data_IF_418667388948
#
_entry.id   IF_418667388948
#
_cell.length_a   1.000
_cell.length_b   1.000
_cell.length_c   1.000
_cell.angle_alpha   90.00
_cell.angle_beta   90.00
_cell.angle_gamma   90.00
#
_symmetry.space_group_name_H-M   'P 1'
#
loop_
_entity.id
_entity.type
_entity.pdbx_description
1 polymer ?
#
# COMPACT_ATOMS: atom_id res chain seq x y z
N UNK A 1 -5.55 5.98 -17.59
CA UNK A 1 -5.14 6.78 -16.14
C UNK A 1 -4.78 8.11 -15.90
N UNK A 2 -6.03 8.96 -14.84
CA UNK A 2 -5.89 10.58 -15.83
C UNK A 2 -3.87 11.02 -14.49
N UNK A 3 -3.52 10.04 -14.12
CA UNK A 3 -1.99 10.28 -13.25
C UNK A 3 -0.99 9.29 -12.63
N UNK A 4 -0.34 9.48 -13.10
CA UNK A 4 0.94 8.53 -13.39
C UNK A 4 1.14 8.20 -11.47
N UNK A 5 0.68 9.29 -10.79
CA UNK A 5 1.02 9.04 -9.11
C UNK A 5 1.23 7.63 -8.65
N UNK A 6 0.04 7.14 -8.59
CA UNK A 6 0.01 5.94 -8.12
C UNK A 6 -0.22 4.31 -9.35
N UNK A 7 0.66 4.84 -10.61
CA UNK A 7 0.53 3.58 -11.47
C UNK A 7 1.16 2.44 -10.96
N UNK A 8 2.65 2.56 -10.71
CA UNK A 8 3.46 1.19 -9.83
C UNK A 8 2.54 0.60 -8.89
N UNK A 9 1.55 1.49 -7.85
CA UNK A 9 0.91 0.63 -6.73
C UNK A 9 0.26 0.08 -7.20
N UNK A 10 -0.78 0.55 -8.35
CA UNK A 10 -2.00 -0.51 -8.51
C UNK A 10 -1.38 -1.50 -9.88
N UNK A 11 -0.40 -0.89 -10.32
CA UNK A 11 0.50 -2.26 -11.26
C UNK A 11 1.17 -3.21 -10.33
N UNK A 12 1.94 -3.39 -9.16
CA UNK A 12 2.34 -4.25 -8.12
C UNK A 12 1.26 -4.71 -7.89
N UNK A 13 -0.36 -4.44 -7.19
CA UNK A 13 -0.92 -4.96 -6.65
C UNK A 13 -1.95 -5.90 -7.54
N UNK A 14 -2.01 -5.29 -8.62
CA UNK A 14 -2.62 -6.41 -10.15
C UNK A 14 -1.79 -7.48 -10.19
N UNK A 15 -0.57 -7.34 -10.49
CA UNK A 15 0.47 -8.24 -10.63
C UNK A 15 0.75 -9.59 -9.61
N UNK A 16 0.21 -9.34 -8.18
CA UNK A 16 0.10 -9.93 -7.11
C UNK A 16 -0.84 -11.16 -7.51
N UNK A 17 -2.17 -10.71 -7.87
CA UNK A 17 -2.97 -11.36 -8.06
C UNK A 17 -3.38 -11.92 -9.34
N UNK A 18 -2.70 -11.70 -10.62
CA UNK A 18 -2.60 -12.13 -11.71
C UNK A 18 -1.15 -12.29 -11.80
N UNK A 19 -0.32 -13.11 -11.54
CA UNK A 19 1.04 -13.18 -11.69
C UNK A 19 1.61 -13.49 -13.52
N UNK A 20 0.66 -14.22 -14.21
CA UNK A 20 0.83 -15.09 -15.52
C UNK A 20 0.90 -14.01 -16.42
N UNK A 21 -0.32 -12.93 -16.05
CA UNK A 21 -1.09 -12.07 -17.05
C UNK A 21 0.13 -10.93 -17.36
N UNK A 22 -0.15 -10.07 -18.57
CA UNK A 22 0.85 -9.45 -19.70
C UNK A 22 -0.23 -8.20 -19.07
N UNK A 23 0.13 -7.46 -18.61
CA UNK A 23 -0.11 -5.98 -17.94
C UNK A 23 0.02 -5.08 -18.64
N UNK A 24 -0.85 -4.02 -19.80
CA UNK A 24 -0.54 -3.16 -20.12
C UNK A 24 -1.14 -1.81 -18.92
N UNK A 25 -0.71 -0.41 -19.22
CA UNK A 25 -0.85 0.87 -18.99
C UNK A 25 -1.60 1.58 -19.95
N UNK A 26 -2.08 2.13 -20.13
CA UNK A 26 -2.97 3.38 -20.81
C UNK A 26 -3.16 4.57 -20.05
N UNK A 27 -2.69 5.64 -20.49
CA UNK A 27 -3.81 6.46 -20.16
C UNK A 27 -4.67 7.49 -21.10
N UNK A 28 -4.97 6.92 -22.29
CA UNK A 28 -5.26 7.62 -23.55
C UNK A 28 -6.59 6.39 -23.35
N UNK A 29 -7.87 6.92 -23.73
CA UNK A 29 -9.04 6.28 -24.34
C UNK A 29 -8.19 5.32 -25.54
N UNK A 30 -7.25 4.68 -25.91
CA UNK A 30 -6.93 4.01 -27.25
C UNK A 30 -8.07 3.19 -27.49
N UNK A 31 -8.46 3.32 -28.87
CA UNK A 31 -9.67 1.94 -29.51
C UNK A 31 -9.59 0.37 -29.22
N UNK A 32 -8.15 0.42 -29.48
CA UNK A 32 -7.63 -0.48 -28.97
C UNK A 32 -7.43 -1.63 -27.59
N UNK A 33 -8.30 -0.99 -26.41
CA UNK A 33 -8.70 -1.43 -24.93
C UNK A 33 -9.64 -2.30 -25.69
N UNK A 34 -10.43 -3.10 -26.27
CA UNK A 34 -11.01 -4.29 -26.47
C UNK A 34 -10.84 -4.98 -26.38
N UNK A 35 -9.57 -5.14 -26.63
CA UNK A 35 -8.82 -6.80 -26.68
C UNK A 35 -8.04 -7.81 -25.46
N UNK A 36 -8.40 -6.77 -24.59
CA UNK A 36 -8.06 -7.15 -23.05
C UNK A 36 -8.79 -8.14 -22.08
N UNK A 37 -8.54 -8.99 -21.24
CA UNK A 37 -9.46 -9.95 -21.03
C UNK A 37 -10.30 -9.32 -19.72
N UNK A 38 -9.47 -8.97 -19.43
CA UNK A 38 -9.89 -7.67 -18.10
C UNK A 38 -9.33 -6.45 -17.97
N UNK A 39 -10.10 -5.51 -18.16
CA UNK A 39 -9.52 -3.70 -18.22
C UNK A 39 -10.15 -3.39 -16.98
N UNK A 40 -8.91 -2.33 -16.05
CA UNK A 40 -9.47 -1.83 -15.32
C UNK A 40 -9.27 -0.32 -15.56
N UNK A 41 -9.99 0.47 -15.33
CA UNK A 41 -10.01 2.21 -15.22
C UNK A 41 -10.06 2.82 -14.14
N UNK A 42 -9.30 3.17 -13.49
CA UNK A 42 -9.52 3.64 -12.23
C UNK A 42 -8.74 5.51 -12.27
N UNK A 43 -9.87 6.37 -11.80
CA UNK A 43 -10.48 7.67 -11.70
C UNK A 43 -10.00 8.44 -10.68
N UNK A 44 -9.23 9.35 -10.28
CA UNK A 44 -8.87 10.30 -9.23
C UNK A 44 -10.47 11.37 -8.95
N UNK A 45 -10.67 11.36 -8.01
CA UNK A 45 -11.60 12.98 -7.78
C UNK A 45 -11.09 13.49 -6.91
N UNK A 46 -11.79 14.84 -6.20
CA UNK A 46 -11.53 15.80 -5.55
C UNK A 46 -11.32 14.57 -4.21
N UNK A 47 -11.81 13.91 -3.69
CA UNK A 47 -12.13 12.99 -2.60
C UNK A 47 -12.49 11.76 -3.01
N UNK A 48 -11.92 11.02 -3.58
CA UNK A 48 -12.34 9.83 -4.13
C UNK A 48 -12.00 8.91 -4.97
N UNK A 49 -12.06 7.86 -5.59
CA UNK A 49 -11.45 7.17 -6.62
C UNK A 49 -12.37 6.05 -7.02
N UNK A 50 -12.85 6.35 -8.21
CA UNK A 50 -13.66 5.44 -9.10
C UNK A 50 -12.91 4.40 -10.13
N UNK A 51 -12.94 3.10 -9.78
CA UNK A 51 -12.16 2.33 -10.30
C UNK A 51 -13.76 0.91 -10.79
N UNK A 52 -13.46 1.02 -11.94
CA UNK A 52 -14.52 1.02 -12.76
C UNK A 52 -13.33 -0.43 -13.49
N UNK A 53 -14.48 -1.89 -13.91
CA UNK A 53 -13.60 -3.04 -14.46
C UNK A 53 -14.78 -3.81 -14.99
N UNK A 54 -14.07 -4.18 -16.59
CA UNK A 54 -14.72 -4.81 -17.41
C UNK A 54 -14.11 -6.00 -17.89
N UNK A 55 -15.04 -7.26 -18.06
CA UNK A 55 -14.39 -8.55 -18.74
C UNK A 55 -15.25 -8.81 -19.15
N UNK A 56 -14.87 -10.10 -20.00
CA UNK A 56 -15.92 -10.86 -21.05
C UNK A 56 -17.06 -11.02 -20.66
N UNK A 57 -17.50 -11.17 -19.24
CA UNK A 57 -18.86 -12.02 -18.74
C UNK A 57 -19.41 -10.38 -17.65
N UNK A 58 -18.57 -9.77 -17.14
CA UNK A 58 -19.53 -8.72 -16.20
C UNK A 58 -18.16 -7.54 -16.57
N UNK A 59 -19.45 -6.52 -15.88
CA UNK A 59 -18.73 -4.89 -15.76
C UNK A 59 -19.34 -4.71 -14.29
N UNK A 60 -18.42 -3.72 -13.81
CA UNK A 60 -18.90 -3.07 -12.70
C UNK A 60 -17.52 -2.07 -12.12
N UNK A 61 -18.42 -1.21 -11.14
CA UNK A 61 -18.40 -0.27 -10.87
C UNK A 61 -17.75 -0.21 -9.36
N UNK A 62 -16.54 0.15 -9.05
CA UNK A 62 -16.10 0.27 -7.31
C UNK A 62 -16.04 1.79 -7.04
N UNK A 63 -16.93 2.53 -5.88
CA UNK A 63 -15.61 3.72 -5.17
C UNK A 63 -15.28 3.50 -4.41
N UNK A 64 -14.43 4.55 -4.09
CA UNK A 64 -13.29 4.27 -2.95
C UNK A 64 -13.30 5.79 -2.40
N UNK A 65 -13.87 6.34 -1.26
CA UNK A 65 -13.89 7.75 -1.19
C UNK A 65 -12.84 7.57 0.12
N UNK A 66 -12.25 9.07 0.32
CA UNK A 66 -11.18 9.23 0.97
C UNK A 66 -11.70 10.14 2.03
N UNK A 67 -11.85 9.42 3.19
CA UNK A 67 -11.92 9.55 4.36
C UNK A 67 -11.13 10.24 5.17
N UNK A 68 -11.67 11.74 5.00
CA UNK A 68 -10.67 12.43 6.00
C UNK A 68 -10.97 11.97 7.35
N UNK A 69 -9.68 11.90 8.24
CA UNK A 69 -9.99 11.42 9.22
C UNK A 69 -9.95 9.99 10.02
N UNK A 70 -8.17 9.21 9.41
CA UNK A 70 -7.60 8.83 11.01
C UNK A 70 -6.50 9.48 11.03
N UNK A 71 -6.24 10.99 11.38
CA UNK A 71 -4.54 11.75 12.07
C UNK A 71 -4.71 11.04 13.20
N UNK A 72 -4.27 9.63 13.38
CA UNK A 72 -3.13 9.40 14.38
C UNK A 72 -2.66 10.27 14.88
N UNK A 73 -2.53 11.43 15.68
CA UNK A 73 -2.27 13.01 16.63
C UNK A 73 -0.88 12.60 16.69
N UNK A 74 -0.01 11.80 16.72
CA UNK A 74 1.20 11.15 17.54
C UNK A 74 1.99 10.53 15.76
N UNK A 75 2.39 11.75 14.81
CA UNK A 75 3.75 12.14 14.11
C UNK A 75 4.68 13.15 14.87
N UNK A 76 5.81 12.47 14.82
CA UNK A 76 6.84 13.73 15.71
C UNK A 76 6.96 14.10 14.40
N UNK A 77 6.85 15.71 15.23
CA UNK A 77 7.12 16.70 14.17
C UNK A 77 8.94 16.87 13.68
N UNK A 78 8.95 17.30 12.83
CA UNK A 78 10.51 17.78 12.21
C UNK A 78 10.25 17.75 11.10
N UNK A 79 10.16 18.74 10.24
CA UNK A 79 9.98 18.91 8.44
C UNK A 79 8.86 19.89 8.07
N UNK A 80 9.16 21.29 7.91
CA UNK A 80 8.53 22.15 6.88
C UNK A 80 6.81 21.67 6.57
N UNK A 81 5.72 22.21 7.63
CA UNK A 81 4.64 21.69 7.81
C UNK A 81 4.13 21.72 6.60
N UNK A 82 3.92 22.50 5.53
CA UNK A 82 3.42 22.25 3.83
C UNK A 82 3.54 20.82 3.23
N UNK A 83 4.94 20.85 3.44
CA UNK A 83 5.43 19.24 2.53
C UNK A 83 5.15 18.36 3.31
N UNK A 84 4.93 17.87 4.64
CA UNK A 84 4.78 17.08 5.47
C UNK A 84 2.88 16.83 5.36
N UNK A 85 2.16 17.82 5.29
CA UNK A 85 1.14 17.41 4.82
C UNK A 85 0.83 16.85 3.70
N UNK A 86 1.13 17.74 2.89
CA UNK A 86 0.96 16.83 0.94
C UNK A 86 1.31 15.96 1.17
N UNK A 87 2.39 14.92 2.27
CA UNK A 87 3.07 13.77 1.60
C UNK A 87 1.80 12.63 2.63
N UNK A 88 1.60 13.17 3.87
CA UNK A 88 0.29 12.53 4.51
C UNK A 88 -0.28 12.32 3.79
N UNK A 89 -1.33 13.13 3.26
CA UNK A 89 -2.31 13.35 2.42
C UNK A 89 -2.04 12.48 0.80
N UNK A 90 -1.04 12.55 0.50
CA UNK A 90 -0.52 11.35 -0.58
C UNK A 90 -0.62 9.90 -0.04
N UNK A 91 -0.03 9.46 0.62
CA UNK A 91 -0.17 8.61 1.69
C UNK A 91 -1.58 7.87 2.10
N UNK A 92 -2.43 8.87 2.96
CA UNK A 92 -3.67 8.79 2.85
C UNK A 92 -4.71 7.71 1.42
N UNK A 93 -4.18 8.82 0.73
CA UNK A 93 -4.83 8.48 -0.99
C UNK A 93 -4.61 7.20 -1.51
N UNK A 94 -3.40 7.17 -1.58
CA UNK A 94 -2.82 5.80 -2.06
C UNK A 94 -3.11 4.55 -1.27
N UNK A 95 -2.90 4.56 0.67
CA UNK A 95 -3.67 3.83 1.34
C UNK A 95 -5.18 3.18 0.89
N UNK A 96 -6.10 4.02 0.53
CA UNK A 96 -7.63 3.77 0.26
C UNK A 96 -7.82 3.30 -0.85
N UNK A 97 -6.75 4.12 -1.93
CA UNK A 97 -6.81 3.02 -3.25
C UNK A 97 -6.81 1.98 -3.53
N UNK A 98 -5.38 1.71 -2.85
CA UNK A 98 -5.26 -0.13 -2.35
C UNK A 98 -5.79 -0.95 -1.91
N UNK A 99 -6.17 -0.40 -0.74
CA UNK A 99 -7.54 -1.19 -0.22
C UNK A 99 -8.41 -1.68 -0.66
N UNK A 100 -9.08 -0.69 -1.37
CA UNK A 100 -10.90 -0.40 -2.52
C UNK A 100 -10.25 -1.83 -3.41
N UNK A 101 -9.05 -1.53 -3.92
CA UNK A 101 -8.56 -2.04 -5.40
C UNK A 101 -8.09 -3.57 -4.83
N UNK A 102 -7.41 -3.76 -3.88
CA UNK A 102 -7.37 -5.34 -3.34
C UNK A 102 -9.46 -6.10 -3.25
N UNK A 103 -9.55 -5.31 -2.35
CA UNK A 103 -10.90 -5.94 -2.23
C UNK A 103 -11.78 -5.90 -3.42
N UNK A 104 -11.56 -5.35 -4.27
CA UNK A 104 -12.08 -5.39 -6.02
C UNK A 104 -11.56 -6.52 -6.29
N UNK A 105 -10.32 -7.27 -6.26
CA UNK A 105 -9.47 -7.84 -6.74
C UNK A 105 -9.52 -9.25 -5.87
N UNK A 106 -9.96 -9.66 -5.02
CA UNK A 106 -10.82 -10.94 -3.76
C UNK A 106 -11.69 -10.40 -4.36
N UNK A 107 -12.62 -10.06 -4.75
CA UNK A 107 -13.82 -10.65 -5.24
C UNK A 107 -13.81 -11.16 -6.38
N UNK A 108 -12.79 -10.43 -7.01
CA UNK A 108 -12.84 -11.25 -9.07
C UNK A 108 -12.90 -12.36 -8.84
N UNK A 109 -11.36 -12.53 -7.91
CA UNK A 109 -10.50 -13.74 -8.19
C UNK A 109 -10.82 -15.02 -7.31
N UNK A 110 -11.63 -14.55 -6.00
CA UNK A 110 -11.74 -15.23 -5.31
C UNK A 110 -10.10 -15.41 -3.95
N UNK A 111 -9.30 -15.01 -4.63
CA UNK A 111 -8.23 -14.88 -3.84
C UNK A 111 -7.96 -14.34 -2.58
N UNK A 112 -6.83 -14.28 -1.66
CA UNK A 112 -6.21 -13.51 -0.73
C UNK A 112 -4.57 -13.84 -0.33
N UNK A 113 -4.21 -12.39 -0.86
CA UNK A 113 -2.87 -12.33 -0.66
C UNK A 113 -2.80 -12.24 0.77
N UNK A 114 -0.92 -12.99 1.47
CA UNK A 114 -0.96 -13.35 2.51
C UNK A 114 -0.42 -11.81 3.41
N UNK A 115 0.54 -11.11 2.09
CA UNK A 115 0.79 -9.46 2.74
C UNK A 115 -0.51 -8.58 2.50
N UNK A 116 -1.06 -8.97 2.46
CA UNK A 116 -2.81 -8.00 2.05
C UNK A 116 -2.27 -6.96 0.59
N UNK A 117 -2.78 -5.86 0.90
CA UNK A 117 -2.40 -4.75 -0.17
C UNK A 117 -0.84 -4.29 0.03
N UNK A 118 0.11 -4.74 0.72
CA UNK A 118 0.93 -4.27 0.92
C UNK A 118 2.19 -4.82 0.32
N UNK A 119 2.16 -3.87 -1.10
CA UNK A 119 2.92 -4.15 -2.59
C UNK A 119 4.51 -3.12 -2.24
N UNK A 120 6.10 -3.47 -2.53
CA UNK A 120 7.06 -2.75 -2.73
C UNK A 120 7.56 -2.03 -1.61
N UNK A 121 7.21 -2.94 -0.52
CA UNK A 121 7.74 -2.27 1.11
C UNK A 121 8.18 -3.41 1.83
N UNK A 122 9.09 -3.16 2.82
CA UNK A 122 9.32 -4.37 3.47
C UNK A 122 8.42 -4.14 4.91
N UNK A 123 7.20 -5.08 5.24
CA UNK A 123 6.32 -5.21 6.10
C UNK A 123 7.11 -4.82 7.74
N UNK A 124 8.31 -6.11 8.01
CA UNK A 124 9.17 -5.14 9.22
C UNK A 124 9.17 -3.76 9.29
N UNK A 125 9.67 -3.37 8.44
CA UNK A 125 9.52 -1.55 8.32
C UNK A 125 8.47 -0.99 8.81
N UNK A 126 7.43 -1.40 8.14
CA UNK A 126 5.97 -0.67 8.93
C UNK A 126 6.07 -1.24 10.35
N UNK A 127 6.03 -2.28 10.65
CA UNK A 127 6.00 -2.86 12.29
C UNK A 127 6.98 -1.82 13.15
N UNK A 128 8.21 -1.77 12.84
CA UNK A 128 9.47 -0.74 13.19
C UNK A 128 8.67 0.30 13.40
N UNK A 129 8.03 1.29 12.49
CA UNK A 129 7.84 2.29 12.70
C UNK A 129 6.55 2.66 13.84
N UNK A 130 6.24 1.33 13.67
CA UNK A 130 4.84 1.28 14.75
C UNK A 130 5.36 1.11 16.17
N UNK A 131 5.94 0.07 16.27
CA UNK A 131 7.14 0.12 17.23
C UNK A 131 7.46 1.11 18.12
N UNK A 132 8.25 2.21 17.40
CA UNK A 132 8.79 3.21 17.70
C UNK A 132 7.71 4.31 18.17
N UNK A 133 6.35 4.38 17.40
CA UNK A 133 5.44 5.15 17.64
C UNK A 133 4.79 5.00 19.39
N UNK A 134 5.42 3.98 19.77
CA UNK A 134 5.43 3.42 21.16
C UNK A 134 4.08 2.65 21.23
N UNK A 135 3.20 1.82 19.87
CA UNK A 135 2.38 1.00 19.76
C UNK A 135 2.57 -0.64 20.46
N UNK A 136 1.94 -0.87 21.31
CA UNK A 136 1.47 -2.23 21.41
C UNK A 136 1.57 -3.45 20.29
N UNK A 137 2.16 -4.43 20.96
CA UNK A 137 2.17 -5.44 19.81
C UNK A 137 1.06 -5.86 19.27
N UNK A 138 -0.14 -6.03 19.98
CA UNK A 138 -1.38 -6.09 19.12
C UNK A 138 -2.38 -4.91 18.74
N UNK A 139 -1.94 -3.84 19.19
CA UNK A 139 -2.61 -2.87 18.61
C UNK A 139 -1.68 -3.18 16.66
N UNK A 140 -0.83 -2.90 16.54
CA UNK A 140 -0.19 -3.01 15.33
C UNK A 140 -0.76 -4.19 14.69
N UNK A 141 -0.67 -5.33 15.39
CA UNK A 141 -1.59 -6.68 14.91
C UNK A 141 -3.08 -6.46 13.85
N UNK A 142 -3.63 -5.61 14.90
CA UNK A 142 -5.25 -5.24 14.66
C UNK A 142 -4.87 -4.32 13.63
N UNK A 143 -4.31 -3.35 13.73
CA UNK A 143 -3.28 -1.85 12.21
C UNK A 143 -3.39 -2.87 10.99
N UNK A 144 -2.14 -3.84 11.45
CA UNK A 144 -2.07 -4.50 9.80
C UNK A 144 -3.21 -5.28 9.35
N UNK A 145 -4.17 -6.21 10.41
CA UNK A 145 -5.15 -6.68 9.94
C UNK A 145 -6.01 -5.53 9.22
N UNK A 146 -6.11 -4.63 9.75
CA UNK A 146 -7.45 -3.73 9.46
C UNK A 146 -7.12 -2.87 8.01
N UNK A 147 -6.25 -2.15 8.23
CA UNK A 147 -5.55 -0.87 7.21
C UNK A 147 -5.21 -1.87 5.83
N UNK A 148 -4.25 -2.76 6.19
CA UNK A 148 -3.23 -3.29 5.20
C UNK A 148 -3.75 -4.75 4.98
N UNK A 149 -4.82 -5.28 5.85
CA UNK A 149 -5.41 -6.49 5.30
C UNK A 149 -4.11 -7.96 5.32
N UNK A 150 -3.49 -7.43 6.18
CA UNK A 150 -2.29 -8.78 6.45
C UNK A 150 -2.76 -9.95 7.14
N UNK A 151 -2.55 -11.00 6.58
CA UNK A 151 -2.70 -12.37 7.21
C UNK A 151 -2.46 -12.32 8.49
N UNK A 152 -2.59 -13.25 9.54
CA UNK A 152 -2.14 -13.31 11.09
C UNK A 152 -0.80 -13.85 11.29
N UNK A 153 -0.43 -14.66 10.55
CA UNK A 153 0.98 -15.33 10.55
C UNK A 153 1.95 -14.33 9.82
N UNK A 154 1.70 -13.27 9.05
CA UNK A 154 2.33 -12.75 8.44
C UNK A 154 2.71 -11.08 8.94
N UNK A 155 1.88 -10.85 9.89
CA UNK A 155 1.43 -9.75 11.07
C UNK A 155 2.42 -10.34 11.87
N UNK A 156 2.08 -12.00 12.45
CA UNK A 156 3.05 -12.06 13.59
C UNK A 156 4.74 -12.05 13.07
N UNK A 157 5.03 -12.78 11.78
CA UNK A 157 6.23 -12.70 11.70
C UNK A 157 6.78 -11.04 10.84
N UNK A 158 5.99 -10.43 10.90
CA UNK A 158 6.82 -8.65 10.60
C UNK A 158 6.86 -8.07 12.13
N UNK A 159 5.76 -8.16 13.24
CA UNK A 159 6.10 -8.20 14.48
C UNK A 159 7.39 -8.69 15.06
N UNK A 160 7.47 -9.55 14.64
CA UNK A 160 9.24 -10.43 15.33
C UNK A 160 9.93 -10.10 14.89
N UNK A 161 10.17 -9.66 13.74
CA UNK A 161 11.63 -9.05 12.79
C UNK A 161 11.53 -8.24 13.25
N UNK A 162 10.50 -7.54 13.27
CA UNK A 162 10.57 -5.73 13.97
C UNK A 162 11.42 -5.71 15.40
N UNK A 163 10.62 -6.37 16.25
CA UNK A 163 11.53 -6.64 17.35
C UNK A 163 12.78 -6.70 17.44
N UNK A 164 13.01 -7.93 16.73
CA UNK A 164 14.81 -8.47 17.15
C UNK A 164 15.65 -7.87 16.01
N UNK A 165 15.04 -6.91 15.07
CA UNK A 165 15.59 -5.38 14.25
C UNK A 165 15.60 -4.50 15.78
N UNK A 166 14.85 -4.30 16.02
CA UNK A 166 15.29 -3.22 16.91
C UNK A 166 16.27 -3.47 18.48
N UNK A 167 16.11 -4.83 18.79
CA UNK A 167 16.68 -5.47 19.34
C UNK A 167 18.34 -5.04 19.37
N UNK A 168 18.98 -5.51 18.38
CA UNK A 168 19.77 -5.47 17.56
C UNK A 168 20.81 -4.09 16.98
N UNK A 169 19.58 -2.95 16.77
CA UNK A 169 20.36 -1.52 16.47
C UNK A 169 19.95 -0.92 17.39
N UNK A 170 19.80 -1.22 18.73
CA UNK A 170 19.32 -0.06 19.75
C UNK A 170 20.81 0.52 20.06
N UNK A 171 22.02 -0.63 20.09
CA UNK A 171 23.30 0.18 20.29
C UNK A 171 24.15 1.12 19.00
N UNK A 172 23.24 0.92 17.72
CA UNK A 172 24.00 1.75 16.72
C UNK A 172 23.13 3.12 17.11
N UNK A 173 24.60 3.85 16.99
CA UNK A 173 24.02 5.44 16.60
C UNK A 173 23.73 6.29 15.18
N UNK A 174 22.70 6.19 14.86
CA UNK A 174 22.17 6.54 13.26
C UNK A 174 23.13 7.57 12.91
N UNK A 175 22.64 9.07 14.03
CA UNK A 175 22.59 10.20 13.74
C UNK A 175 23.73 10.46 13.45
N UNK A 176 25.00 10.00 14.78
CA UNK A 176 26.52 10.17 14.29
C UNK A 176 27.45 9.29 14.14
N UNK A 177 26.74 8.05 13.50
CA UNK A 177 27.65 6.76 12.89
C UNK A 177 27.69 6.84 11.60
N UNK A 178 28.23 6.24 10.62
CA UNK A 178 28.50 6.27 9.39
C UNK A 178 28.72 4.61 8.95
N UNK A 179 28.27 4.09 7.50
CA UNK A 179 28.70 2.72 7.24
C UNK A 179 29.67 2.98 6.45
N UNK A 180 30.92 1.82 6.79
CA UNK A 180 31.84 1.96 6.09
C UNK A 180 31.57 0.25 4.92
N UNK A 181 31.57 0.39 3.85
CA UNK A 181 31.58 -0.97 2.84
C UNK A 181 32.99 -0.82 2.24
N UNK A 182 33.67 -2.04 2.55
CA UNK A 182 35.09 -1.92 1.98
C UNK A 182 34.79 -2.92 0.75
N UNK A 183 35.13 -2.94 -0.43
CA UNK A 183 35.06 -4.20 -1.73
C UNK A 183 36.17 -4.43 -1.65
N UNK A 184 36.84 -5.66 -1.47
CA UNK A 184 37.64 -6.57 -1.57
C UNK A 184 37.82 -6.89 -3.31
#
# INVERSE_FOLDING_TARGET
FDNKEFEHDIYELIRAFYPEAEIAVSYEEEDGANTADLLFRVEKQEQSFIIRYQNESNTGVTSAEIIKGHSSDDAPLSCTEEKGAARQQRKEQKDVLKYSLYKLLTKLTGKTLPWGNLTGIRPAKLAMAMIEAGMKNSEIAEEMRKRYLVSPEKTALAITIANREREILKDIDYENGYSLYAVS
#
